data_IF_540784513214
#
_entry.id   IF_540784513214
#
_cell.length_a   1.000
_cell.length_b   1.000
_cell.length_c   1.000
_cell.angle_alpha   90.00
_cell.angle_beta   90.00
_cell.angle_gamma   90.00
#
_symmetry.space_group_name_H-M   'P 1'
#
loop_
_entity.id
_entity.type
_entity.pdbx_description
1 polymer ?
#
# COMPACT_ATOMS: atom_id res chain seq x y z
N UNK A 1 9.17 -4.64 21.59
CA UNK A 1 9.95 -4.33 20.41
C UNK A 1 9.73 -4.38 18.63
N UNK A 2 8.51 -4.65 18.56
CA UNK A 2 7.73 -4.20 17.37
C UNK A 2 6.75 -3.23 17.70
N UNK A 3 6.10 -2.97 19.03
CA UNK A 3 5.75 -1.88 19.27
C UNK A 3 6.55 -0.70 19.41
N UNK A 4 7.99 -0.65 19.57
CA UNK A 4 8.62 0.64 19.20
C UNK A 4 8.85 1.03 18.00
N UNK A 5 8.88 -0.11 16.98
CA UNK A 5 9.28 -0.02 15.58
C UNK A 5 8.38 0.84 15.02
N UNK A 6 6.80 0.42 15.02
CA UNK A 6 5.46 0.92 14.62
C UNK A 6 5.15 2.30 14.84
N UNK A 7 5.66 2.46 16.63
CA UNK A 7 5.55 3.63 16.79
C UNK A 7 6.95 4.73 16.06
N UNK A 8 8.08 4.36 15.95
CA UNK A 8 8.83 5.31 15.70
C UNK A 8 8.69 5.42 13.93
N UNK A 9 7.62 4.53 12.95
CA UNK A 9 7.67 4.51 11.62
C UNK A 9 6.81 5.92 11.90
N UNK A 10 5.45 5.25 12.59
CA UNK A 10 4.13 6.28 12.64
C UNK A 10 4.54 7.63 13.09
N UNK A 11 5.94 8.03 13.68
CA UNK A 11 6.02 9.43 14.55
C UNK A 11 6.73 9.92 12.81
N UNK A 12 7.83 9.56 12.45
CA UNK A 12 8.62 9.95 11.05
C UNK A 12 7.81 10.17 10.36
N UNK A 13 6.75 9.33 9.53
CA UNK A 13 5.93 9.79 8.94
C UNK A 13 4.72 11.02 9.34
N UNK A 14 4.69 11.03 10.56
CA UNK A 14 3.81 12.00 11.22
C UNK A 14 4.61 13.79 10.80
N UNK A 15 5.77 13.53 11.18
CA UNK A 15 6.51 14.78 10.53
C UNK A 15 6.81 14.90 9.25
N UNK A 16 7.02 14.27 8.44
CA UNK A 16 7.00 14.17 7.41
C UNK A 16 5.43 14.63 6.18
N UNK A 17 4.42 14.26 7.00
CA UNK A 17 3.38 14.13 6.38
C UNK A 17 2.82 15.43 5.05
N UNK A 18 3.55 16.50 6.04
CA UNK A 18 3.08 17.58 4.52
C UNK A 18 4.16 17.92 3.33
N UNK A 19 5.16 17.50 3.39
CA UNK A 19 6.24 17.61 2.49
C UNK A 19 5.64 16.59 1.83
N UNK A 20 5.37 15.15 2.35
CA UNK A 20 4.96 14.09 1.36
C UNK A 20 4.19 14.52 0.89
N UNK A 21 3.02 14.61 1.28
CA UNK A 21 1.34 14.92 0.22
C UNK A 21 1.57 16.41 -0.90
N UNK A 22 2.52 17.29 -0.27
CA UNK A 22 2.97 18.14 -1.48
C UNK A 22 3.94 17.14 -2.82
N UNK A 23 4.61 16.36 -2.59
CA UNK A 23 5.58 15.76 -3.15
C UNK A 23 4.78 14.38 -3.98
N UNK A 24 3.84 13.93 -3.40
CA UNK A 24 3.36 12.09 -3.67
C UNK A 24 1.93 12.55 -4.24
N UNK A 25 1.25 13.47 -3.83
CA UNK A 25 0.11 13.15 -3.78
C UNK A 25 -0.62 13.20 -5.47
N UNK A 26 0.14 14.01 -6.38
CA UNK A 26 0.15 14.23 -7.97
C UNK A 26 0.63 13.28 -8.82
N UNK A 27 1.45 12.20 -7.84
CA UNK A 27 2.82 11.51 -8.82
C UNK A 27 1.82 10.68 -9.58
N UNK A 28 0.66 10.03 -9.55
CA UNK A 28 -0.18 9.47 -10.36
C UNK A 28 0.02 9.96 -11.98
N UNK A 29 0.00 10.78 -11.50
CA UNK A 29 -0.14 11.66 -13.08
C UNK A 29 1.07 11.32 -13.74
N UNK A 30 2.26 11.17 -13.69
CA UNK A 30 3.28 10.85 -14.66
C UNK A 30 3.75 9.17 -14.11
N UNK A 31 2.72 8.19 -13.53
CA UNK A 31 3.09 7.22 -13.66
C UNK A 31 2.09 6.02 -14.23
N UNK A 32 1.66 6.13 -15.94
CA UNK A 32 1.12 5.33 -16.95
C UNK A 32 0.28 4.32 -16.86
N UNK A 33 1.79 3.23 -16.33
CA UNK A 33 1.35 1.74 -15.77
C UNK A 33 0.65 1.68 -14.35
N UNK A 34 1.16 2.28 -13.54
CA UNK A 34 0.07 2.62 -12.46
C UNK A 34 -0.86 2.61 -12.35
N UNK A 35 -1.13 3.70 -12.94
CA UNK A 35 -2.52 4.30 -13.25
C UNK A 35 -3.72 2.60 -14.26
N UNK A 36 -3.17 2.50 -15.33
CA UNK A 36 -3.47 0.86 -15.53
C UNK A 36 -3.73 0.05 -14.83
N UNK A 37 -3.10 -0.45 -14.02
CA UNK A 37 -3.05 -1.66 -13.07
C UNK A 37 -3.95 -1.45 -12.30
N UNK A 38 -4.30 -0.08 -11.52
CA UNK A 38 -5.32 0.56 -10.61
C UNK A 38 -6.46 0.73 -11.68
N UNK A 39 -6.64 0.81 -12.87
CA UNK A 39 -8.10 0.87 -13.62
C UNK A 39 -8.56 -0.75 -13.95
N UNK A 40 -6.94 -1.77 -13.85
CA UNK A 40 -7.76 -3.30 -14.01
C UNK A 40 -8.33 -3.71 -12.40
N UNK A 41 -7.86 -2.84 -11.61
CA UNK A 41 -7.88 -3.20 -10.18
C UNK A 41 -9.10 -3.06 -10.11
N UNK A 42 -9.55 -1.73 -10.20
CA UNK A 42 -10.88 -1.15 -10.35
C UNK A 42 -11.98 -1.84 -10.93
N UNK A 43 -11.81 -2.42 -12.15
CA UNK A 43 -12.88 -3.15 -13.03
C UNK A 43 -13.41 -4.36 -12.56
N UNK A 44 -12.32 -5.17 -11.74
CA UNK A 44 -12.23 -6.71 -10.96
C UNK A 44 -13.10 -6.18 -9.69
N UNK A 45 -12.78 -5.15 -9.05
CA UNK A 45 -13.78 -4.89 -7.84
C UNK A 45 -14.95 -4.13 -7.78
N UNK A 46 -15.34 -3.83 -9.16
CA UNK A 46 -16.62 -3.05 -9.48
C UNK A 46 -18.02 -4.06 -8.63
N UNK A 47 -18.35 -2.78 -7.97
CA UNK A 47 -20.12 -3.80 -7.95
C UNK A 47 -19.81 -4.62 -6.84
N UNK A 48 -18.12 -5.50 -5.88
CA UNK A 48 -18.43 -6.45 -5.41
C UNK A 48 -18.58 -6.07 -3.88
N UNK A 49 -18.39 -4.46 -3.45
CA UNK A 49 -18.08 -4.06 -2.38
C UNK A 49 -17.47 -3.31 -2.07
N UNK A 50 -16.78 -3.25 -0.61
CA UNK A 50 -15.59 -1.83 -0.52
C UNK A 50 -14.51 -2.74 -0.42
N UNK A 51 -13.73 -1.31 -0.80
CA UNK A 51 -12.06 -1.91 -1.15
C UNK A 51 -11.47 -0.83 0.28
N UNK A 52 -10.35 -1.05 0.60
CA UNK A 52 -8.99 -0.70 1.37
C UNK A 52 -7.76 -0.01 0.77
N UNK A 53 -7.81 1.30 0.52
CA UNK A 53 -6.36 1.44 0.23
C UNK A 53 -5.30 1.32 1.96
N UNK A 54 -4.56 0.37 2.02
CA UNK A 54 -3.33 0.26 3.28
C UNK A 54 -2.51 0.81 3.05
N UNK A 55 -2.25 1.50 4.08
CA UNK A 55 -0.74 2.63 3.83
C UNK A 55 -1.24 3.86 2.83
N UNK A 56 -2.36 3.96 3.09
CA UNK A 56 -2.73 5.24 1.99
C UNK A 56 -2.27 6.72 1.59
N UNK A 57 -1.67 7.26 3.01
CA UNK A 57 -0.84 8.36 3.22
C UNK A 57 -1.71 9.49 2.70
N UNK A 58 -1.08 10.18 1.65
CA UNK A 58 -2.15 11.57 1.39
C UNK A 58 -3.25 10.83 0.80
N UNK A 59 -4.09 10.05 0.08
CA UNK A 59 -5.08 9.50 -0.10
C UNK A 59 -5.18 9.87 -1.60
N UNK A 60 -3.50 9.66 -2.10
CA UNK A 60 -4.17 9.71 -3.76
C UNK A 60 -4.25 8.84 -4.11
N UNK A 61 -4.03 7.35 -4.30
CA UNK A 61 -4.51 6.02 -4.56
C UNK A 61 -5.94 6.00 -4.35
N UNK A 62 -6.28 6.13 -2.98
CA UNK A 62 -7.73 6.23 -2.42
C UNK A 62 -8.82 7.17 -3.47
N UNK A 63 -8.15 8.09 -3.92
CA UNK A 63 -9.02 9.42 -4.82
C UNK A 63 -8.58 8.59 -5.93
N UNK A 64 -7.61 8.02 -6.60
CA UNK A 64 -7.88 7.92 -8.04
C UNK A 64 -8.99 6.16 -8.24
N UNK A 65 -8.82 6.12 -7.09
CA UNK A 65 -10.06 4.46 -7.25
C UNK A 65 -11.65 5.22 -7.07
N UNK A 66 -11.57 5.82 -6.28
CA UNK A 66 -12.86 6.52 -5.86
C UNK A 66 -13.02 7.24 -7.15
N UNK A 67 -12.61 8.03 -7.98
CA UNK A 67 -12.77 8.71 -9.06
C UNK A 67 -12.86 7.78 -10.38
N UNK A 68 -12.61 6.73 -10.19
CA UNK A 68 -12.84 5.59 -10.92
C UNK A 68 -14.41 4.96 -10.85
N UNK A 69 -14.67 5.52 -9.84
CA UNK A 69 -15.97 4.43 -9.33
C UNK A 69 -16.27 3.26 -8.27
N UNK A 70 -15.33 3.30 -7.90
CA UNK A 70 -14.90 2.16 -6.70
C UNK A 70 -15.53 2.70 -5.12
N UNK A 71 -15.86 1.75 -4.60
CA UNK A 71 -16.41 2.15 -3.26
C UNK A 71 -15.45 1.79 -2.43
N UNK A 72 -14.81 2.71 -1.64
CA UNK A 72 -13.23 2.79 -1.22
C UNK A 72 -12.98 3.70 -0.12
N UNK A 73 -12.09 3.59 1.07
CA UNK A 73 -11.32 4.02 2.33
C UNK A 73 -10.18 3.66 2.25
N UNK A 74 -9.30 4.99 3.06
CA UNK A 74 -7.76 4.68 3.47
C UNK A 74 -7.58 4.22 4.53
N UNK A 75 -6.78 3.12 4.88
CA UNK A 75 -6.59 3.29 6.45
C UNK A 75 -4.86 3.81 6.31
N UNK A 76 -4.61 4.17 7.02
CA UNK A 76 -2.96 4.51 7.59
C UNK A 76 -2.52 4.60 9.09
N UNK A 77 -1.23 4.31 9.34
CA UNK A 77 -0.70 4.64 10.49
C UNK A 77 -0.68 5.71 11.01
N UNK A 78 -0.51 6.72 9.90
CA UNK A 78 0.04 8.03 10.48
C UNK A 78 -1.36 8.77 10.75
N UNK A 79 -1.24 9.36 11.41
CA UNK A 79 -2.38 10.43 11.98
C UNK A 79 -1.81 12.02 11.13
N UNK A 80 -0.50 12.08 11.40
CA UNK A 80 -0.40 13.41 10.20
C UNK A 80 -0.72 12.88 8.49
N UNK A 81 -0.34 12.12 7.72
CA UNK A 81 -0.86 11.53 7.05
C UNK A 81 -2.47 11.66 6.63
N UNK A 82 -3.26 10.99 7.68
CA UNK A 82 -4.67 11.10 7.75
C UNK A 82 -5.22 12.13 7.62
N UNK A 83 -4.44 13.23 8.36
CA UNK A 83 -5.00 14.55 8.31
C UNK A 83 -4.61 15.42 6.85
N UNK A 84 -3.67 15.40 5.95
CA UNK A 84 -3.57 15.52 4.61
C UNK A 84 -4.22 14.56 4.07
N UNK A 85 -4.58 13.81 3.64
CA UNK A 85 -5.60 12.94 3.18
C UNK A 85 -7.13 13.67 3.51
N UNK A 86 -7.56 13.58 4.29
CA UNK A 86 -8.76 14.60 4.18
C UNK A 86 -8.97 15.90 4.18
N UNK A 87 -8.16 16.68 4.20
CA UNK A 87 -7.38 17.59 3.66
C UNK A 87 -7.69 17.83 2.11
N UNK A 88 -7.16 17.22 1.52
CA UNK A 88 -6.81 17.07 0.21
C UNK A 88 -7.81 16.32 -0.25
N UNK A 89 -8.80 15.27 0.03
CA UNK A 89 -9.71 14.54 -0.27
C UNK A 89 -10.99 14.86 0.31
N UNK A 90 -11.48 15.89 0.37
CA UNK A 90 -13.13 16.00 1.05
C UNK A 90 -13.98 15.27 0.15
N UNK A 91 -14.88 14.03 1.31
CA UNK A 91 -15.94 13.28 0.60
C UNK A 91 -15.27 11.79 1.14
N UNK A 92 -14.02 11.94 1.05
CA UNK A 92 -12.98 9.87 1.02
C UNK A 92 -13.15 9.86 2.62
N UNK A 93 -13.60 8.60 3.13
CA UNK A 93 -13.56 8.55 4.31
C UNK A 93 -11.80 7.88 4.60
N UNK A 94 -11.08 8.04 5.98
CA UNK A 94 -9.86 7.56 6.11
C UNK A 94 -9.65 7.32 7.63
N UNK A 95 -9.20 6.37 7.89
CA UNK A 95 -9.68 5.48 9.01
C UNK A 95 -7.69 5.21 9.79
N UNK A 96 -7.18 5.47 11.06
CA UNK A 96 -6.58 5.23 11.61
C UNK A 96 -6.23 3.61 11.44
N UNK A 97 -5.17 2.80 11.19
CA UNK A 97 -4.78 1.33 11.52
C UNK A 97 -3.38 0.86 11.59
N UNK A 98 -3.67 -0.11 11.75
CA UNK A 98 -2.23 -1.12 11.58
C UNK A 98 -2.11 -1.98 10.76
N UNK A 99 -1.70 -2.13 9.35
CA UNK A 99 -1.69 -3.32 8.71
C UNK A 99 -1.52 -4.54 9.17
N UNK A 100 -0.73 -4.30 10.76
CA UNK A 100 -0.30 -5.75 11.32
C UNK A 100 -1.60 -6.60 12.12
N UNK A 101 -2.50 -5.34 12.38
CA UNK A 101 -3.51 -6.00 13.16
C UNK A 101 -4.64 -5.03 12.43
N UNK A 102 -5.36 -5.56 11.09
CA UNK A 102 -6.79 -4.85 10.55
C UNK A 102 -7.75 -4.82 11.82
N UNK A 103 -8.77 -4.03 12.62
CA UNK A 103 -10.07 -3.20 13.12
C UNK A 103 -10.98 -3.66 12.20
N UNK A 104 -11.32 -4.81 11.39
CA UNK A 104 -11.86 -4.97 10.10
C UNK A 104 -12.50 -6.86 9.97
N UNK A 105 -13.76 -6.91 10.40
CA UNK A 105 -14.17 -7.76 10.31
C UNK A 105 -13.81 -9.11 8.98
N UNK A 106 -13.67 -10.04 9.31
CA UNK A 106 -13.25 -11.73 8.76
C UNK A 106 -14.29 -11.33 7.25
N UNK A 107 -13.50 -11.17 6.24
CA UNK A 107 -14.12 -11.39 4.61
C UNK A 107 -15.12 -10.27 4.22
N UNK A 108 -14.51 -9.28 4.55
CA UNK A 108 -15.77 -7.77 4.69
C UNK A 108 -15.15 -7.09 3.42
N UNK A 109 -14.19 -7.25 2.79
CA UNK A 109 -13.16 -6.35 1.56
C UNK A 109 -13.57 -7.28 0.38
N UNK A 110 -14.40 -6.60 -0.84
CA UNK A 110 -14.25 -6.96 -1.68
C UNK A 110 -12.46 -6.82 -2.46
N UNK A 111 -11.57 -5.54 -1.99
CA UNK A 111 -10.34 -5.97 -2.66
C UNK A 111 -9.77 -4.66 -1.44
N UNK A 112 -8.19 -4.95 -1.90
CA UNK A 112 -6.84 -4.32 -1.35
C UNK A 112 -6.24 -3.55 -2.03
N UNK A 113 -5.40 -2.54 -1.96
CA UNK A 113 -4.88 -2.15 -2.50
C UNK A 113 -3.61 -1.58 -1.49
N UNK A 114 -2.13 -2.11 -1.89
CA UNK A 114 -1.00 -1.51 -0.93
C UNK A 114 -0.30 -0.74 -1.56
N UNK A 115 0.05 0.33 -2.15
CA UNK A 115 0.94 0.63 -2.98
C UNK A 115 2.37 0.96 -2.04
N UNK A 116 3.53 0.54 -2.13
CA UNK A 116 4.96 0.91 -1.41
C UNK A 116 4.25 1.12 0.13
N UNK A 117 3.31 0.76 0.63
CA UNK A 117 3.32 0.76 1.90
C UNK A 117 4.13 -0.67 2.61
N UNK A 118 4.36 -1.30 2.28
CA UNK A 118 5.14 -2.34 2.55
C UNK A 118 7.01 -1.72 2.90
N UNK A 119 7.56 -1.11 2.39
CA UNK A 119 8.57 -0.77 2.18
C UNK A 119 9.17 -0.34 3.14
N UNK A 120 8.37 0.01 4.68
CA UNK A 120 9.12 -0.11 6.36
C UNK A 120 8.48 -1.19 6.72
N UNK A 121 8.40 -2.50 6.05
CA UNK A 121 8.00 -3.61 6.78
C UNK A 121 9.40 -4.80 7.01
N UNK A 122 10.05 -5.08 8.41
CA UNK A 122 10.78 -5.96 7.74
C UNK A 122 9.98 -7.03 7.74
N UNK A 123 10.88 -7.70 6.77
CA UNK A 123 10.44 -9.56 5.87
C UNK A 123 10.13 -10.44 7.31
N UNK A 124 10.52 -10.44 8.31
CA UNK A 124 9.93 -11.40 9.34
C UNK A 124 8.25 -10.82 9.79
N UNK A 125 7.77 -10.01 9.40
CA UNK A 125 6.61 -9.08 9.79
C UNK A 125 5.78 -9.29 8.76
N UNK A 126 6.15 -9.73 7.03
CA UNK A 126 5.22 -9.63 6.12
C UNK A 126 3.76 -11.10 6.42
N UNK A 127 4.67 -11.82 6.84
CA UNK A 127 3.40 -13.16 6.98
C UNK A 127 2.23 -12.63 7.43
N UNK A 128 2.31 -11.97 8.90
CA UNK A 128 1.34 -11.20 9.60
C UNK A 128 0.74 -10.62 8.76
N UNK A 129 1.15 -9.28 8.15
CA UNK A 129 0.29 -8.57 7.34
C UNK A 129 0.04 -8.58 6.08
N UNK A 130 0.08 -9.92 5.78
CA UNK A 130 -0.52 -10.66 4.67
C UNK A 130 -1.30 -11.75 5.33
N UNK A 131 -1.31 -12.49 6.10
CA UNK A 131 -2.37 -13.32 6.85
C UNK A 131 -3.90 -12.14 7.19
N UNK A 132 -3.30 -11.06 7.93
CA UNK A 132 -4.23 -9.74 7.95
C UNK A 132 -5.19 -9.71 6.72
N UNK A 133 -4.57 -8.91 5.61
CA UNK A 133 -5.06 -8.68 4.34
C UNK A 133 -6.18 -9.86 3.93
N UNK A 134 -5.56 -11.18 4.09
CA UNK A 134 -6.27 -12.46 3.10
C UNK A 134 -7.34 -12.03 4.51
N UNK A 135 -7.60 -12.45 5.76
CA UNK A 135 -8.48 -12.30 6.75
C UNK A 135 -9.66 -11.46 6.25
N UNK A 136 -9.18 -10.24 6.25
CA UNK A 136 -10.32 -9.39 5.88
C UNK A 136 -11.06 -9.47 4.64
N UNK A 137 -10.31 -9.68 3.37
CA UNK A 137 -10.46 -9.79 1.98
C UNK A 137 -11.60 -11.12 2.12
N UNK A 138 -12.83 -11.32 1.57
CA UNK A 138 -13.76 -11.71 1.19
C UNK A 138 -13.56 -13.05 0.47
N UNK A 139 -13.74 -14.16 0.07
CA UNK A 139 -13.65 -15.53 -1.02
C UNK A 139 -13.91 -14.79 -2.20
N UNK A 140 -12.96 -14.79 -3.15
CA UNK A 140 -12.23 -14.73 -4.40
C UNK A 140 -12.31 -12.90 -4.62
N UNK A 141 -12.17 -11.87 -3.08
CA UNK A 141 -11.49 -10.27 -3.32
C UNK A 141 -10.14 -10.31 -3.73
N UNK A 142 -9.78 -9.51 -4.33
CA UNK A 142 -8.45 -9.01 -4.97
C UNK A 142 -7.49 -8.40 -4.15
N UNK A 143 -6.04 -8.59 -4.27
CA UNK A 143 -5.13 -7.82 -3.63
C UNK A 143 -4.24 -7.03 -4.84
N UNK A 144 -4.13 -5.80 -4.90
CA UNK A 144 -2.83 -4.84 -5.40
C UNK A 144 -1.83 -4.53 -4.87
N UNK A 145 -0.60 -4.94 -4.69
CA UNK A 145 0.56 -4.63 -4.01
C UNK A 145 1.58 -4.40 -5.05
N UNK A 146 2.15 -3.19 -4.94
CA UNK A 146 2.85 -2.60 -5.31
C UNK A 146 4.45 -2.27 -4.25
N UNK A 147 5.70 -2.70 -4.59
CA UNK A 147 6.49 -2.10 -3.97
C UNK A 147 8.19 -2.23 -4.47
N UNK A 148 9.36 -1.59 -4.23
CA UNK A 148 10.34 -1.65 -4.33
C UNK A 148 11.39 -2.71 -4.71
N UNK A 149 11.75 -3.21 -6.05
CA UNK A 149 12.55 -4.12 -6.02
C UNK A 149 14.24 -3.71 -5.82
N UNK A 150 14.76 -5.28 -5.22
CA UNK A 150 15.98 -4.85 -5.09
C UNK A 150 16.40 -6.13 -3.66
N UNK A 151 17.72 -5.82 -2.99
CA UNK A 151 17.95 -6.93 -2.15
C UNK A 151 18.08 -5.84 -0.86
N UNK A 152 18.11 -6.18 0.56
CA UNK A 152 18.60 -5.80 1.93
C UNK A 152 17.88 -4.21 1.68
N UNK A 153 18.25 -3.63 2.71
CA UNK A 153 17.71 -2.10 3.26
C UNK A 153 18.76 -1.18 3.59
N UNK A 154 18.14 -0.11 2.88
CA UNK A 154 18.70 1.27 3.57
C UNK A 154 18.20 1.66 4.41
N UNK A 155 19.01 2.26 5.24
CA UNK A 155 18.79 3.26 6.87
C UNK A 155 18.99 5.14 5.88
N UNK A 156 17.40 5.50 6.09
CA UNK A 156 17.84 6.77 5.77
C UNK A 156 17.50 8.09 7.14
N UNK A 157 18.19 8.87 7.03
CA UNK A 157 18.09 9.47 8.37
C UNK A 157 17.82 11.03 8.21
N UNK A 158 16.99 11.48 7.06
CA UNK A 158 16.44 12.23 6.23
C UNK A 158 15.47 12.01 5.18
N UNK A 159 14.44 12.94 4.58
CA UNK A 159 13.90 12.86 3.42
C UNK A 159 13.58 14.07 3.02
N UNK A 160 13.95 14.88 1.88
CA UNK A 160 13.43 16.01 1.68
C UNK A 160 13.57 17.18 2.62
N UNK A 161 14.53 17.27 3.08
CA UNK A 161 14.97 18.27 4.09
C UNK A 161 13.91 17.97 5.77
N UNK A 162 13.51 16.88 5.49
CA UNK A 162 12.94 16.53 7.17
C UNK A 162 14.25 15.39 7.94
N UNK A 163 14.47 15.46 9.26
CA UNK A 163 15.36 14.48 9.58
C UNK A 163 13.66 13.49 10.23
N UNK A 164 14.57 11.93 10.03
CA UNK A 164 13.73 11.23 10.04
C UNK A 164 14.96 10.00 10.47
N UNK A 165 14.48 8.88 10.99
CA UNK A 165 15.20 7.64 11.00
C UNK A 165 14.67 6.12 10.36
N UNK A 166 14.33 5.93 9.30
CA UNK A 166 13.88 4.63 8.68
C UNK A 166 14.17 4.28 7.98
N UNK A 167 14.08 2.41 8.39
CA UNK A 167 14.58 1.43 7.29
C UNK A 167 13.70 1.51 6.42
N UNK A 168 13.88 1.57 4.95
CA UNK A 168 13.11 1.33 3.49
C UNK A 168 14.16 -0.57 3.19
N UNK A 169 13.48 -1.48 2.93
CA UNK A 169 13.95 -2.50 2.34
C UNK A 169 12.87 -2.81 1.34
N UNK A 170 13.60 -3.36 0.16
CA UNK A 170 13.59 -4.15 -0.78
C UNK A 170 13.51 -5.14 -1.35
N UNK A 171 12.72 -5.47 -2.17
CA UNK A 171 11.57 -6.95 -2.34
C UNK A 171 12.29 -7.95 -3.49
N UNK A 172 12.78 -9.21 -3.47
CA UNK A 172 12.56 -9.78 -4.61
C UNK A 172 10.87 -10.47 -4.56
N UNK A 173 10.53 -10.17 -6.22
CA UNK A 173 9.09 -10.34 -6.26
C UNK A 173 9.09 -11.89 -6.09
N UNK A 174 9.75 -13.23 -6.29
CA UNK A 174 9.50 -14.48 -5.97
C UNK A 174 9.15 -14.72 -4.70
N UNK A 175 10.23 -13.46 -3.57
CA UNK A 175 10.05 -13.59 -2.09
C UNK A 175 8.34 -13.48 -1.65
N UNK A 176 8.21 -11.74 -2.10
CA UNK A 176 6.91 -11.25 -1.88
C UNK A 176 5.51 -12.94 -2.67
N UNK A 177 5.74 -13.21 -3.72
CA UNK A 177 4.94 -14.20 -4.27
C UNK A 177 4.63 -15.65 -3.36
N UNK A 178 5.59 -15.99 -2.84
CA UNK A 178 6.31 -17.12 -1.60
C UNK A 178 5.41 -16.50 -0.22
N UNK A 179 5.39 -15.36 0.33
CA UNK A 179 4.93 -14.76 1.42
C UNK A 179 3.75 -14.90 1.23
N UNK A 180 3.20 -14.30 -0.16
CA UNK A 180 1.36 -14.42 -0.11
C UNK A 180 0.60 -15.93 -0.29
N UNK A 181 1.37 -16.86 -0.84
CA UNK A 181 1.03 -17.81 -0.90
C UNK A 181 1.14 -19.00 0.11
N UNK A 182 1.76 -18.32 0.93
CA UNK A 182 1.74 -19.09 2.68
C UNK A 182 1.00 -18.61 3.44
N UNK A 183 0.22 -17.37 3.13
CA UNK A 183 -0.59 -16.34 3.93
C UNK A 183 -1.84 -16.97 3.15
N UNK A 184 -1.88 -17.74 2.02
CA UNK A 184 -3.46 -18.50 1.33
C UNK A 184 -3.96 -17.33 0.30
N UNK A 185 -3.03 -16.57 -0.55
CA UNK A 185 -3.42 -16.02 -1.81
C UNK A 185 -2.80 -17.11 -3.08
N UNK A 186 -3.52 -16.61 -4.30
CA UNK A 186 -3.11 -17.31 -5.09
C UNK A 186 -2.71 -16.27 -5.93
N UNK A 187 -1.68 -15.88 -6.79
CA UNK A 187 -0.90 -15.08 -7.24
C UNK A 187 -1.32 -14.98 -8.48
N UNK A 188 -1.72 -13.86 -9.35
CA UNK A 188 -2.07 -14.26 -10.84
C UNK A 188 -1.55 -13.85 -11.58
N UNK A 189 -0.65 -12.78 -11.53
CA UNK A 189 0.44 -11.87 -12.26
C UNK A 189 1.25 -11.60 -11.76
N UNK A 190 2.33 -11.21 -12.12
CA UNK A 190 3.86 -10.28 -11.52
C UNK A 190 4.04 -9.46 -12.29
N UNK A 191 3.88 -7.95 -12.16
CA UNK A 191 4.64 -7.42 -13.38
C UNK A 191 5.48 -6.40 -12.66
N UNK A 192 6.70 -6.22 -13.74
CA UNK A 192 8.00 -5.72 -13.21
C UNK A 192 7.98 -4.54 -13.86
N UNK A 193 8.66 -3.53 -14.11
CA UNK A 193 8.81 -2.18 -14.55
C UNK A 193 10.58 -1.17 -14.05
N UNK A 194 11.11 -0.57 -15.05
CA UNK A 194 12.12 0.04 -14.72
C UNK A 194 11.61 1.55 -14.32
N UNK A 195 12.27 2.07 -13.56
CA UNK A 195 11.88 2.86 -12.98
C UNK A 195 11.63 4.20 -14.42
N UNK A 196 10.85 5.20 -14.04
CA UNK A 196 10.59 6.19 -14.71
C UNK A 196 11.97 7.31 -14.52
N UNK A 197 11.30 8.53 -15.05
CA UNK A 197 12.85 9.36 -14.84
C UNK A 197 12.94 9.70 -13.89
N UNK A 198 14.29 10.26 -13.34
CA UNK A 198 14.52 10.72 -11.65
C UNK A 198 13.25 12.11 -11.46
N UNK A 199 12.67 12.86 -12.01
CA UNK A 199 11.55 13.84 -11.74
C UNK A 199 10.89 13.45 -11.95
N UNK A 200 10.28 12.05 -11.87
CA UNK A 200 8.81 11.24 -11.38
C UNK A 200 9.37 10.56 -10.44
N UNK A 201 9.78 9.88 -10.47
CA UNK A 201 10.11 8.95 -9.32
C UNK A 201 11.34 8.64 -8.56
N UNK A 202 11.49 8.10 -7.29
CA UNK A 202 12.55 7.47 -6.76
C UNK A 202 13.53 6.28 -7.62
N UNK A 203 14.41 6.33 -7.96
CA UNK A 203 15.52 5.31 -9.02
C UNK A 203 15.69 3.83 -8.51
N UNK A 204 14.46 3.03 -8.73
CA UNK A 204 14.43 1.79 -8.35
C UNK A 204 13.28 0.85 -9.06
N UNK A 205 13.77 -0.55 -9.07
CA UNK A 205 12.90 -1.29 -10.13
C UNK A 205 11.53 -1.48 -9.89
N UNK A 206 10.01 -1.49 -9.89
CA UNK A 206 8.85 -1.79 -9.13
C UNK A 206 8.04 -2.87 -9.80
N UNK A 207 8.20 -3.75 -8.60
CA UNK A 207 7.33 -4.93 -8.93
C UNK A 207 5.61 -4.50 -8.24
N UNK A 208 4.50 -5.27 -8.96
CA UNK A 208 3.28 -5.23 -8.88
C UNK A 208 2.69 -6.22 -8.66
N UNK A 209 1.49 -7.04 -8.07
CA UNK A 209 1.10 -8.17 -7.58
C UNK A 209 0.28 -8.30 -7.72
N UNK A 210 -1.05 -8.71 -8.67
CA UNK A 210 -2.39 -9.03 -8.40
C UNK A 210 -2.17 -10.64 -7.79
N UNK A 211 -2.88 -10.60 -6.71
CA UNK A 211 -3.25 -11.68 -5.64
C UNK A 211 -4.76 -11.99 -5.67
N UNK A 212 -5.41 -13.29 -5.29
CA UNK A 212 -6.65 -13.49 -4.86
C UNK A 212 -6.82 -14.31 -3.80
N UNK A 213 -8.12 -13.75 -2.93
CA UNK A 213 -8.24 -15.29 -1.79
C UNK A 213 -9.23 -16.12 -2.62
N UNK A 214 -8.84 -16.96 -2.79
CA UNK A 214 -9.40 -18.74 -3.33
C UNK A 214 -11.35 -18.71 -2.29
N UNK A 215 -11.80 -18.62 -3.75
CA UNK A 215 -13.34 -19.09 -3.36
C UNK A 215 -13.04 -20.80 -2.45
N UNK A 216 -13.63 -20.91 -1.01
CA UNK A 216 -14.11 -22.04 -0.36
C UNK A 216 -14.85 -22.71 -1.53
N UNK A 217 -13.99 -24.28 -1.57
CA UNK A 217 -14.70 -25.31 -2.98
C UNK A 217 -15.30 -25.60 -2.14
#
# INVERSE_FOLDING_TARGET
MQDNVILSIRNDYDRLAEEYARRIFDELQGKPLDRELLNRFAADVNGRGDVCDIGCGPGHVARYLHDAGTTIFGLDLSPGMLKQARKLNPGLIFREGNMMALNLPDGILAGIVAFYSIANIPNEFLPVVFGEMQRVLQPGGSLLLAFHMGDGTTHEQELWGHPLSMDFFFFQPAEIQRLLEGAGFSVEEIVERDPYSPDVEHQSRRAYIFARKPVAG
#
